data_IF_114743499453
#
_entry.id   IF_114743499453
#
_cell.length_a   1.000
_cell.length_b   1.000
_cell.length_c   1.000
_cell.angle_alpha   90.00
_cell.angle_beta   90.00
_cell.angle_gamma   90.00
#
_symmetry.space_group_name_H-M   'P 1'
#
loop_
_entity.id
_entity.type
_entity.pdbx_description
1 polymer ?
#
# COMPACT_ATOMS: atom_id res chain seq x y z
N UNK A 1 -2.55 5.75 -19.41
CA UNK A 1 -3.51 4.39 -18.56
C UNK A 1 -5.16 5.62 -18.72
N UNK A 2 -5.98 5.58 -19.47
CA UNK A 2 -7.23 6.06 -19.02
C UNK A 2 -7.54 6.11 -18.14
N UNK A 3 -7.97 6.67 -17.18
CA UNK A 3 -8.80 6.43 -15.65
C UNK A 3 -10.20 6.67 -15.73
N UNK A 4 -10.84 5.53 -16.22
CA UNK A 4 -12.29 5.66 -15.57
C UNK A 4 -13.17 5.46 -14.93
N UNK A 5 -12.98 6.20 -14.07
CA UNK A 5 -13.66 6.54 -12.33
C UNK A 5 -14.98 6.12 -12.92
N UNK A 6 -14.92 4.98 -12.77
CA UNK A 6 -16.08 4.30 -12.10
C UNK A 6 -17.40 4.92 -10.96
N UNK A 7 -18.32 5.66 -11.07
CA UNK A 7 -18.40 6.18 -10.29
C UNK A 7 -19.80 5.19 -9.49
N UNK A 8 -19.61 3.94 -8.93
CA UNK A 8 -20.50 2.91 -8.17
C UNK A 8 -21.63 3.65 -6.73
N UNK A 9 -22.54 4.08 -6.86
CA UNK A 9 -23.35 4.26 -5.81
C UNK A 9 -23.23 3.52 -4.91
N UNK A 10 -23.26 2.23 -5.10
CA UNK A 10 -23.57 0.68 -4.36
C UNK A 10 -22.36 0.78 -3.48
N UNK A 11 -22.51 0.77 -2.63
CA UNK A 11 -21.28 -0.09 -1.47
C UNK A 11 -21.30 -1.11 -1.85
N UNK A 12 -20.06 -1.88 -2.34
CA UNK A 12 -19.54 -2.78 -3.13
C UNK A 12 -19.02 -3.81 -1.75
N UNK A 13 -19.67 -4.56 -1.10
CA UNK A 13 -19.74 -5.83 0.11
C UNK A 13 -18.73 -6.33 -0.77
N UNK A 14 -17.25 -6.11 -0.17
CA UNK A 14 -16.17 -6.74 -0.60
C UNK A 14 -16.17 -8.36 0.25
N UNK A 15 -16.57 -9.74 -0.14
CA UNK A 15 -16.32 -10.21 0.71
C UNK A 15 -14.94 -10.73 0.95
N UNK A 16 -14.41 -11.29 2.35
CA UNK A 16 -13.19 -12.31 2.17
C UNK A 16 -12.38 -13.07 0.77
N UNK A 17 -13.37 -13.60 0.08
CA UNK A 17 -13.20 -14.37 -0.78
C UNK A 17 -12.93 -13.93 -2.36
N UNK A 18 -13.39 -12.34 -2.39
CA UNK A 18 -13.10 -11.28 -3.68
C UNK A 18 -11.22 -11.39 -3.92
N UNK A 19 -11.33 -11.13 -3.22
CA UNK A 19 -9.25 -10.65 -3.46
C UNK A 19 -8.44 -11.80 -3.64
N UNK A 20 -8.96 -13.21 -3.31
CA UNK A 20 -7.71 -14.13 -3.26
C UNK A 20 -6.67 -14.22 -4.28
N UNK A 21 -7.46 -13.67 -5.59
CA UNK A 21 -5.85 -13.78 -6.63
C UNK A 21 -5.93 -12.22 -6.72
N UNK A 22 -5.61 -11.56 -5.43
CA UNK A 22 -5.09 -9.82 -5.71
C UNK A 22 -3.55 -9.88 -4.96
N UNK A 23 -2.86 -9.96 -5.62
CA UNK A 23 -1.30 -9.75 -5.11
C UNK A 23 -0.44 -8.80 -4.63
N UNK A 24 0.31 -8.68 -3.85
CA UNK A 24 0.72 -7.18 -3.83
C UNK A 24 2.62 -7.80 -3.55
N UNK A 25 3.46 -7.25 -4.43
CA UNK A 25 4.74 -7.39 -4.79
C UNK A 25 5.66 -6.00 -3.83
N UNK A 26 6.55 -5.93 -3.26
CA UNK A 26 7.24 -4.92 -3.12
C UNK A 26 8.34 -5.45 -3.90
N UNK A 27 9.40 -4.51 -4.72
CA UNK A 27 10.45 -4.19 -5.41
C UNK A 27 11.53 -3.44 -5.03
N UNK A 28 11.71 -4.38 -3.74
CA UNK A 28 12.81 -3.79 -3.07
C UNK A 28 14.51 -3.45 -3.54
N UNK A 29 14.51 -4.34 -4.84
CA UNK A 29 15.89 -3.90 -5.25
C UNK A 29 16.22 -3.02 -6.15
N UNK A 30 14.94 -2.48 -6.08
CA UNK A 30 14.41 -1.22 -7.41
C UNK A 30 14.56 0.44 -6.47
N UNK A 31 15.01 1.31 -6.59
CA UNK A 31 14.92 2.67 -5.72
C UNK A 31 14.56 3.39 -6.75
N UNK A 32 13.07 3.97 -6.52
CA UNK A 32 12.41 4.99 -7.29
C UNK A 32 12.72 6.46 -6.48
N UNK A 33 11.87 7.64 -6.95
CA UNK A 33 11.45 8.29 -6.29
C UNK A 33 10.11 9.30 -5.60
N UNK A 34 9.59 9.11 -4.64
CA UNK A 34 8.14 9.91 -4.10
C UNK A 34 8.60 11.25 -4.23
N UNK A 35 7.01 12.07 -4.64
CA UNK A 35 7.07 13.20 -4.44
C UNK A 35 6.20 13.41 -2.96
N UNK A 36 6.86 14.44 -2.16
CA UNK A 36 5.84 14.57 -0.76
C UNK A 36 5.70 16.28 -1.30
N UNK A 37 4.77 16.71 -0.53
CA UNK A 37 4.20 17.91 -0.24
C UNK A 37 4.51 18.36 1.42
N UNK A 38 5.50 19.28 1.66
CA UNK A 38 5.38 19.44 2.84
C UNK A 38 4.88 20.72 3.04
N UNK A 39 4.04 21.08 4.26
CA UNK A 39 2.46 21.75 3.90
C UNK A 39 3.28 23.27 4.35
N UNK A 40 4.73 23.19 5.61
CA UNK A 40 5.11 24.19 5.75
C UNK A 40 5.81 25.31 4.74
N UNK A 41 6.56 24.73 3.95
CA UNK A 41 7.82 25.33 2.82
C UNK A 41 6.86 25.58 1.89
N UNK A 42 5.66 24.62 1.42
CA UNK A 42 4.96 25.23 0.04
C UNK A 42 5.85 24.40 -0.76
N UNK A 43 7.43 23.58 -0.63
CA UNK A 43 8.10 23.22 -1.84
C UNK A 43 7.33 21.36 -1.89
N UNK A 44 7.97 20.87 -3.15
CA UNK A 44 7.70 19.56 -3.16
C UNK A 44 9.06 18.88 -2.77
N UNK A 45 9.00 17.64 -1.91
CA UNK A 45 10.36 17.14 -1.85
C UNK A 45 10.40 15.82 -2.33
N UNK A 46 11.25 15.31 -2.91
CA UNK A 46 11.67 13.93 -3.15
C UNK A 46 11.85 13.44 -2.45
N UNK A 47 11.39 11.83 -2.37
CA UNK A 47 11.90 11.11 -0.99
C UNK A 47 12.54 9.49 -1.58
N UNK A 48 13.42 8.55 -1.44
CA UNK A 48 13.69 7.79 -1.86
C UNK A 48 12.29 6.91 -1.67
N UNK A 49 11.83 5.88 -2.64
CA UNK A 49 10.73 4.54 -2.33
C UNK A 49 11.08 3.56 -3.33
N UNK A 50 10.31 2.91 -2.95
CA UNK A 50 10.09 1.44 -3.38
C UNK A 50 8.89 0.76 -4.64
N UNK A 51 9.19 0.61 -5.45
CA UNK A 51 7.60 0.32 -6.49
C UNK A 51 6.95 -0.78 -5.88
N UNK A 52 5.79 -1.28 -5.87
CA UNK A 52 4.78 -1.50 -5.10
C UNK A 52 3.54 -1.53 -6.15
N UNK A 53 3.87 -3.39 -6.45
CA UNK A 53 2.98 -3.59 -7.69
C UNK A 53 2.01 -4.21 -7.36
N UNK A 54 0.74 -3.95 -7.65
CA UNK A 54 -0.77 -5.09 -6.93
C UNK A 54 -1.28 -5.70 -8.09
N UNK A 55 -1.48 -6.68 -8.38
CA UNK A 55 -1.84 -7.40 -9.30
C UNK A 55 -2.86 -8.40 -8.99
N UNK A 56 -3.59 -8.37 -10.56
CA UNK A 56 -4.73 -9.50 -10.58
C UNK A 56 -4.33 -10.28 -10.83
N UNK A 57 -4.38 -11.87 -10.67
CA UNK A 57 -3.17 -13.06 -11.31
C UNK A 57 -4.49 -14.24 -11.33
N UNK A 58 -5.60 -13.81 -11.31
CA UNK A 58 -6.67 -13.99 -11.97
C UNK A 58 -6.65 -14.38 -13.62
N UNK A 59 -7.30 -15.43 -14.33
CA UNK A 59 -7.44 -15.72 -15.41
C UNK A 59 -8.56 -15.18 -16.51
N UNK A 60 -9.42 -14.72 -15.39
CA UNK A 60 -10.79 -14.63 -16.54
C UNK A 60 -11.88 -13.61 -15.67
N UNK A 61 -11.16 -12.97 -14.36
CA UNK A 61 -12.03 -12.59 -13.74
C UNK A 61 -11.52 -10.80 -13.12
N UNK A 62 -12.03 -9.70 -13.52
CA UNK A 62 -11.65 -8.82 -12.74
C UNK A 62 -11.62 -8.69 -11.45
N UNK A 63 -11.19 -7.41 -11.16
CA UNK A 63 -11.60 -7.52 -9.93
C UNK A 63 -10.98 -6.14 -9.11
N UNK A 64 -12.21 -5.31 -8.38
CA UNK A 64 -12.39 -4.03 -7.83
C UNK A 64 -11.44 -3.71 -6.61
N UNK A 65 -10.39 -3.27 -6.97
CA UNK A 65 -10.17 -2.45 -5.83
C UNK A 65 -10.12 -1.15 -5.39
N UNK A 66 -10.88 -1.12 -3.96
CA UNK A 66 -11.12 0.05 -3.11
C UNK A 66 -9.97 0.74 -3.37
N UNK A 67 -10.72 2.28 -3.44
CA UNK A 67 -9.51 3.48 -3.28
C UNK A 67 -9.82 4.27 -2.01
N UNK A 68 -8.60 5.13 -1.59
CA UNK A 68 -8.65 5.96 -0.88
C UNK A 68 -8.01 7.36 -0.88
N UNK A 69 -8.70 8.23 -1.49
CA UNK A 69 -8.83 9.37 -2.22
C UNK A 69 -8.12 9.27 -3.58
N UNK A 70 -8.08 8.67 -4.53
CA UNK A 70 -7.87 7.96 -5.31
C UNK A 70 -6.87 6.88 -5.27
N UNK A 71 -6.42 6.69 -4.08
CA UNK A 71 -5.21 5.48 -4.14
C UNK A 71 -5.72 4.14 -3.59
N UNK A 72 -4.74 3.22 -3.77
CA UNK A 72 -4.60 2.34 -3.22
C UNK A 72 -4.41 2.28 -1.58
N UNK A 73 -5.04 1.81 -0.47
CA UNK A 73 -4.28 2.36 0.80
C UNK A 73 -3.48 1.06 1.36
N UNK A 74 -2.10 1.74 1.32
CA UNK A 74 -0.65 0.77 1.83
C UNK A 74 -0.75 1.67 3.11
N UNK A 75 0.19 0.73 4.00
CA UNK A 75 0.75 0.62 5.23
C UNK A 75 1.55 -0.21 5.50
N UNK A 76 2.49 0.21 5.41
CA UNK A 76 4.14 -0.53 6.18
C UNK A 76 4.30 -0.77 7.27
N UNK A 77 3.88 -2.25 7.50
CA UNK A 77 4.29 -3.05 8.81
C UNK A 77 5.73 -3.18 8.88
N UNK A 78 6.44 -3.39 10.18
CA UNK A 78 7.49 -3.67 10.86
C UNK A 78 7.02 -4.69 11.47
N UNK A 79 8.05 -5.78 11.82
CA UNK A 79 8.46 -6.63 12.77
C UNK A 79 9.31 -6.55 13.89
N UNK A 80 8.23 -6.62 14.88
CA UNK A 80 9.24 -6.29 16.22
C UNK A 80 9.88 -7.58 16.82
N UNK A 81 10.75 -7.56 17.58
CA UNK A 81 11.50 -8.47 18.24
C UNK A 81 11.30 -9.59 18.57
N UNK A 82 9.70 -9.44 19.08
CA UNK A 82 8.48 -10.11 20.12
C UNK A 82 7.80 -11.00 18.57
N UNK A 83 8.38 -11.08 17.50
CA UNK A 83 7.62 -11.42 15.85
C UNK A 83 6.40 -11.09 15.85
N UNK A 84 5.91 -9.91 16.42
CA UNK A 84 4.55 -8.67 16.01
C UNK A 84 4.62 -8.02 14.50
N UNK A 85 3.62 -7.92 14.03
CA UNK A 85 3.91 -7.06 12.85
C UNK A 85 3.02 -5.62 13.10
N UNK A 86 4.04 -4.50 13.24
CA UNK A 86 2.97 -3.41 14.22
C UNK A 86 2.96 -2.27 12.65
N UNK A 87 1.87 -1.23 12.69
CA UNK A 87 2.02 -0.46 11.65
C UNK A 87 2.55 0.59 11.88
N UNK A 88 3.68 0.79 11.00
CA UNK A 88 4.68 2.09 10.70
C UNK A 88 3.95 3.68 10.58
N UNK A 89 3.48 3.74 9.47
CA UNK A 89 1.72 4.61 9.44
C UNK A 89 0.80 4.78 10.25
N UNK A 90 0.39 5.66 11.23
CA UNK A 90 -0.64 5.55 12.15
C UNK A 90 -1.67 6.13 10.63
N UNK A 91 -2.39 5.37 10.26
CA UNK A 91 -3.61 5.65 8.80
C UNK A 91 -5.17 5.19 9.40
N UNK A 92 -4.96 4.96 10.49
CA UNK A 92 -5.79 4.74 11.23
C UNK A 92 -7.61 5.13 11.12
N UNK A 93 -7.48 6.64 11.23
CA UNK A 93 -8.33 7.43 10.73
C UNK A 93 -9.03 7.70 9.08
N UNK A 94 -7.77 6.93 8.06
CA UNK A 94 -8.45 7.02 7.09
C UNK A 94 -9.66 5.49 6.46
N UNK A 95 -10.38 6.09 5.88
CA UNK A 95 -11.81 5.50 5.02
C UNK A 95 -11.49 5.19 3.79
N UNK A 96 -11.34 3.94 3.07
CA UNK A 96 -12.03 3.82 1.69
C UNK A 96 -12.67 4.18 1.51
N UNK A 97 -12.59 5.14 0.39
CA UNK A 97 -13.79 6.04 -0.04
C UNK A 97 -14.95 4.81 -1.36
N UNK A 98 -15.74 5.84 -2.15
CA UNK A 98 -17.00 5.00 -2.54
C UNK A 98 -16.24 4.77 -4.22
N UNK A 99 -14.79 5.03 -4.47
CA UNK A 99 -14.42 4.89 -5.63
C UNK A 99 -13.58 3.24 -5.54
N UNK A 100 -13.33 2.75 -6.98
CA UNK A 100 -12.91 1.54 -6.78
C UNK A 100 -11.96 1.54 -8.26
N UNK A 101 -10.55 1.19 -8.45
CA UNK A 101 -10.21 0.51 -9.68
C UNK A 101 -10.37 -0.81 -9.83
N UNK A 102 -11.06 -1.06 -11.30
CA UNK A 102 -11.31 -2.36 -11.85
C UNK A 102 -10.27 -2.87 -12.50
N UNK A 103 -9.24 -3.63 -11.83
CA UNK A 103 -8.02 -4.60 -12.40
C UNK A 103 -8.42 -5.63 -12.97
N UNK A 104 -8.66 -5.79 -14.55
CA UNK A 104 -8.55 -6.80 -15.73
C UNK A 104 -7.32 -7.56 -15.10
N UNK A 105 -8.23 -8.82 -15.07
CA UNK A 105 -7.00 -10.35 -15.44
C UNK A 105 -5.57 -9.58 -16.17
N UNK A 106 -4.79 -10.55 -15.52
CA UNK A 106 -3.13 -10.60 -15.64
C UNK A 106 -2.78 -8.73 -15.50
N UNK A 107 -3.82 -7.92 -15.24
CA UNK A 107 -3.15 -6.68 -15.17
C UNK A 107 -2.73 -6.39 -13.60
N UNK A 108 -1.97 -5.12 -13.62
CA UNK A 108 -1.35 -4.75 -12.21
C UNK A 108 -1.41 -3.60 -12.59
N UNK A 109 -1.50 -2.44 -10.90
CA UNK A 109 -1.26 -0.79 -10.68
C UNK A 109 0.18 -0.81 -10.18
N UNK A 110 0.50 0.47 -10.44
CA UNK A 110 1.74 0.58 -9.42
C UNK A 110 1.64 1.51 -8.85
N UNK A 111 2.42 1.74 -7.39
CA UNK A 111 1.99 2.73 -6.63
C UNK A 111 3.34 2.49 -5.89
N UNK A 112 3.91 3.44 -4.69
CA UNK A 112 5.14 3.29 -4.21
C UNK A 112 5.25 3.53 -2.67
N UNK A 113 6.02 3.25 -2.29
CA UNK A 113 6.19 2.85 -0.62
C UNK A 113 7.86 3.82 -0.02
N UNK A 114 7.23 4.47 0.41
CA UNK A 114 8.47 5.45 0.98
C UNK A 114 9.45 4.61 1.88
N UNK A 115 11.00 5.01 1.25
CA UNK A 115 11.65 4.70 2.42
C UNK A 115 12.55 5.35 3.31
N UNK A 116 12.04 5.00 4.72
CA UNK A 116 12.42 6.10 5.87
C UNK A 116 13.54 6.16 5.95
N UNK A 117 14.46 7.35 6.41
CA UNK A 117 15.65 7.43 6.90
C UNK A 117 15.83 7.26 8.44
N UNK A 118 16.36 6.49 8.91
CA UNK A 118 16.77 6.14 10.28
C UNK A 118 18.43 5.11 10.24
N UNK A 119 18.75 4.36 11.37
CA UNK A 119 19.72 3.42 11.47
C UNK A 119 19.76 2.62 11.68
N UNK A 120 18.60 2.04 11.93
CA UNK A 120 18.06 0.64 11.82
C UNK A 120 17.23 -0.11 11.04
N UNK A 121 17.65 -1.54 10.29
CA UNK A 121 17.46 -2.52 9.16
C UNK A 121 16.35 -2.93 9.75
N UNK A 122 15.23 -3.15 9.38
CA UNK A 122 14.14 -3.95 10.12
C UNK A 122 13.60 -5.09 8.48
N UNK A 123 12.82 -5.94 9.38
CA UNK A 123 11.74 -6.78 8.06
C UNK A 123 10.37 -6.10 8.09
N UNK A 124 10.02 -5.74 6.90
CA UNK A 124 8.82 -4.81 6.71
C UNK A 124 8.02 -5.84 5.56
N UNK A 125 7.23 -5.28 5.74
CA UNK A 125 5.83 -5.43 4.83
C UNK A 125 4.85 -4.75 4.55
N UNK A 126 4.48 -4.87 3.32
CA UNK A 126 2.75 -4.00 2.94
C UNK A 126 1.60 -4.35 3.19
N UNK A 127 0.75 -3.67 4.03
CA UNK A 127 -0.48 -4.03 4.23
C UNK A 127 -1.37 -3.65 3.51
N UNK A 128 -1.92 -4.12 2.04
CA UNK A 128 -3.25 -3.75 1.35
C UNK A 128 -4.25 -3.36 2.03
N UNK A 129 -4.63 -2.61 2.38
CA UNK A 129 -6.07 -2.36 3.19
C UNK A 129 -7.27 -2.30 2.02
N UNK A 130 -8.47 -3.31 2.68
CA UNK A 130 -9.10 -3.80 1.71
C UNK A 130 -10.45 -3.83 2.27
N UNK A 131 -10.95 -2.70 2.97
CA UNK A 131 -12.29 -2.52 3.94
C UNK A 131 -12.16 -3.33 5.13
N UNK A 132 -12.84 -4.79 5.27
CA UNK A 132 -12.56 -5.18 6.49
C UNK A 132 -11.43 -6.18 6.68
N UNK A 133 -10.47 -6.36 5.42
CA UNK A 133 -9.61 -7.52 5.37
C UNK A 133 -8.33 -6.48 4.56
N UNK A 134 -7.21 -7.47 4.79
CA UNK A 134 -6.24 -7.09 4.38
C UNK A 134 -5.67 -7.89 3.90
N UNK A 135 -4.28 -7.81 2.63
CA UNK A 135 -3.67 -8.76 1.99
C UNK A 135 -2.05 -8.25 2.35
N UNK A 136 -1.30 -8.85 2.35
CA UNK A 136 0.02 -8.28 2.62
C UNK A 136 0.85 -8.80 1.42
N UNK A 137 2.51 -8.18 1.18
CA UNK A 137 3.15 -8.53 0.26
C UNK A 137 4.23 -9.39 0.58
N UNK A 138 5.21 -9.58 0.01
CA UNK A 138 6.78 -9.90 0.35
C UNK A 138 7.17 -9.69 1.11
N UNK A 139 8.34 -9.73 2.75
CA UNK A 139 8.81 -9.23 3.47
C UNK A 139 10.34 -8.30 2.33
N UNK A 140 10.54 -7.61 3.12
CA UNK A 140 11.78 -7.07 2.64
C UNK A 140 12.67 -6.09 4.10
N UNK A 141 13.94 -5.86 3.85
CA UNK A 141 14.14 -4.79 4.83
C UNK A 141 14.67 -3.86 3.91
N UNK A 142 14.44 -2.81 4.86
CA UNK A 142 14.45 -1.38 5.10
C UNK A 142 14.25 -0.54 6.67
N UNK A 143 15.17 0.36 6.58
CA UNK A 143 15.37 1.84 7.28
C UNK A 143 13.73 2.05 8.38
N UNK A 144 14.07 2.60 9.03
CA UNK A 144 12.40 3.05 9.45
C UNK A 144 12.84 3.70 10.43
N UNK A 145 12.18 5.08 11.24
CA UNK A 145 12.54 6.19 11.65
C UNK A 145 12.72 5.88 12.85
N UNK A 146 13.46 6.40 14.06
CA UNK A 146 13.94 6.07 14.85
C UNK A 146 12.76 6.05 16.19
N UNK A 147 12.19 6.83 15.81
CA UNK A 147 10.53 7.31 16.41
C UNK A 147 9.86 6.18 17.14
N UNK A 148 9.87 5.11 15.74
CA UNK A 148 9.17 4.12 15.56
C UNK A 148 9.61 2.72 16.94
N UNK A 149 11.11 2.55 17.26
CA UNK A 149 11.31 1.78 18.32
C UNK A 149 10.68 2.11 19.52
N UNK A 150 10.34 3.19 19.56
CA UNK A 150 9.55 3.64 21.01
C UNK A 150 8.14 2.88 21.05
N UNK A 151 7.65 1.93 20.21
CA UNK A 151 6.56 1.24 19.97
C UNK A 151 6.38 -0.20 20.07
N UNK A 152 7.69 -0.57 20.29
CA UNK A 152 8.21 -1.79 20.41
C UNK A 152 7.27 -2.51 21.88
#
# INVERSE_FOLDING_TARGET
MSSKNHRNSKKANFSKGSFHKLQVHVLDSIHTKMNIQVRKEKKEKYIQAFPVIIENTASLKSMNLPLHRGCALIIQQMKTKKNKWIDIENRTKEKLGDFYYKIKPKQYIYTKTPIYSGKDSVEIRIKLVLGDTAIYSNTYKSTVPNWIKRKE
#
